data_IF_060859565402
#
_entry.id   IF_060859565402
#
_cell.length_a   1.000
_cell.length_b   1.000
_cell.length_c   1.000
_cell.angle_alpha   90.00
_cell.angle_beta   90.00
_cell.angle_gamma   90.00
#
_symmetry.space_group_name_H-M   'P 1'
#
loop_
_entity.id
_entity.type
_entity.pdbx_description
1 polymer ?
#
# COMPACT_ATOMS: atom_id res chain seq x y z
N UNK A 1 -54.36 -10.19 34.09
CA UNK A 1 -53.05 -10.77 34.26
C UNK A 1 -53.29 -11.29 32.44
N UNK A 2 -51.86 -11.32 31.61
CA UNK A 2 -52.31 -10.84 30.49
C UNK A 2 -52.15 -12.21 29.53
N UNK A 3 -52.66 -12.88 28.82
CA UNK A 3 -53.00 -14.06 28.53
C UNK A 3 -51.92 -15.04 27.61
N UNK A 4 -51.18 -13.90 27.18
CA UNK A 4 -50.13 -14.82 26.34
C UNK A 4 -48.94 -14.11 26.98
N UNK A 5 -48.09 -15.17 27.00
CA UNK A 5 -46.53 -14.99 27.57
C UNK A 5 -45.23 -14.66 26.59
N UNK A 6 -44.51 -13.71 26.72
CA UNK A 6 -43.51 -13.33 25.62
C UNK A 6 -43.35 -14.44 24.88
N UNK A 7 -43.14 -15.44 25.71
CA UNK A 7 -42.76 -17.42 24.80
C UNK A 7 -43.57 -17.37 23.74
N UNK A 8 -44.83 -16.83 23.91
CA UNK A 8 -46.12 -16.94 22.68
C UNK A 8 -45.83 -15.99 21.67
N UNK A 9 -46.04 -15.07 22.15
CA UNK A 9 -46.06 -14.04 21.32
C UNK A 9 -44.43 -14.10 19.88
N UNK A 10 -43.35 -14.81 20.32
CA UNK A 10 -42.23 -14.78 19.60
C UNK A 10 -42.20 -16.22 18.27
N UNK A 11 -43.42 -17.04 19.02
CA UNK A 11 -43.28 -17.93 17.78
C UNK A 11 -44.31 -17.25 16.86
N UNK A 12 -45.35 -16.37 16.39
CA UNK A 12 -45.52 -15.85 15.67
C UNK A 12 -45.14 -14.38 14.88
N UNK A 13 -43.69 -14.29 15.83
CA UNK A 13 -42.66 -13.43 14.91
C UNK A 13 -41.55 -14.13 14.46
N UNK A 14 -41.75 -13.74 12.72
CA UNK A 14 -40.52 -14.94 12.13
C UNK A 14 -39.44 -13.45 11.90
N UNK A 15 -38.38 -13.87 12.89
CA UNK A 15 -37.16 -12.34 13.21
C UNK A 15 -37.09 -12.10 10.88
N UNK A 16 -37.38 -11.14 11.13
CA UNK A 16 -36.64 -10.45 9.94
C UNK A 16 -35.00 -10.85 10.17
N UNK A 17 -34.96 -12.10 9.70
CA UNK A 17 -33.19 -12.00 9.29
C UNK A 17 -33.11 -10.90 8.02
N UNK A 18 -32.77 -9.79 8.76
CA UNK A 18 -32.10 -9.19 7.46
C UNK A 18 -30.72 -9.90 6.81
N UNK A 19 -31.47 -9.71 5.73
CA UNK A 19 -30.19 -10.56 4.27
C UNK A 19 -29.63 -9.93 3.71
N UNK A 20 -28.37 -9.34 5.24
CA UNK A 20 -27.28 -8.81 4.59
C UNK A 20 -26.32 -9.12 5.19
N UNK A 21 -24.86 -9.67 4.59
CA UNK A 21 -23.27 -9.48 5.52
C UNK A 21 -23.09 -8.12 5.39
N UNK A 22 -23.17 -8.14 6.88
CA UNK A 22 -22.40 -6.18 7.02
C UNK A 22 -21.11 -6.30 6.39
N UNK A 23 -20.83 -6.23 5.63
CA UNK A 23 -19.37 -5.29 5.20
C UNK A 23 -18.48 -5.02 6.11
N UNK A 24 -17.69 -5.97 7.06
CA UNK A 24 -17.30 -4.97 7.78
C UNK A 24 -15.66 -4.93 7.70
N UNK A 25 -15.06 -5.04 6.36
CA UNK A 25 -13.81 -4.99 6.03
C UNK A 25 -14.16 -3.83 5.13
N UNK A 26 -13.30 -2.97 5.23
CA UNK A 26 -13.09 -1.52 4.24
C UNK A 26 -12.52 -1.64 3.54
N UNK A 27 -12.22 -2.14 2.41
CA UNK A 27 -11.11 -2.28 0.96
C UNK A 27 -10.92 -1.27 0.19
N UNK A 28 -11.25 0.49 0.44
CA UNK A 28 -10.68 1.56 -0.11
C UNK A 28 -9.18 1.44 0.04
N UNK A 29 -8.17 0.49 -0.53
CA UNK A 29 -6.64 0.93 -0.41
C UNK A 29 -6.62 2.28 -1.55
N UNK A 30 -5.90 3.66 -1.24
CA UNK A 30 -5.53 4.84 -2.21
C UNK A 30 -4.04 3.99 -3.18
N UNK A 31 -3.55 3.18 -2.90
CA UNK A 31 -2.33 2.87 -3.29
C UNK A 31 -2.92 2.50 -5.06
N UNK A 32 -4.54 1.77 -5.51
CA UNK A 32 -4.59 1.43 -6.93
C UNK A 32 -4.97 2.78 -7.61
N UNK A 33 -5.18 3.67 -6.66
CA UNK A 33 -5.39 5.42 -7.21
C UNK A 33 -4.54 5.54 -8.01
N UNK A 34 -3.40 5.80 -7.72
CA UNK A 34 -1.96 6.39 -7.50
C UNK A 34 -1.43 5.93 -8.92
N UNK A 35 -0.95 4.55 -9.03
CA UNK A 35 -0.43 3.81 -9.63
C UNK A 35 -1.22 3.24 -11.07
N UNK A 36 -0.22 3.84 -12.34
CA UNK A 36 -1.17 3.09 -13.72
C UNK A 36 -0.93 2.06 -13.94
N UNK A 37 -1.23 0.76 -14.06
CA UNK A 37 -1.17 0.31 -14.60
C UNK A 37 -0.68 0.06 -16.46
N UNK A 38 0.27 -0.53 -16.78
CA UNK A 38 1.11 -0.37 -17.90
C UNK A 38 0.82 -1.99 -18.64
N UNK A 39 0.40 -2.20 -20.18
CA UNK A 39 0.96 -3.82 -20.47
C UNK A 39 1.92 -3.96 -20.96
N UNK A 40 2.75 -4.75 -20.45
CA UNK A 40 3.56 -5.62 -21.12
C UNK A 40 3.40 -6.53 -22.32
N UNK A 41 4.38 -6.64 -23.30
CA UNK A 41 4.28 -7.92 -24.18
C UNK A 41 5.36 -8.82 -23.86
N UNK A 42 5.54 -9.53 -22.98
CA UNK A 42 6.27 -10.35 -22.54
C UNK A 42 6.15 -10.78 -20.81
N UNK A 43 7.82 -12.04 -20.72
CA UNK A 43 7.17 -12.22 -19.16
C UNK A 43 7.91 -11.49 -18.33
N UNK A 44 8.79 -10.25 -18.82
CA UNK A 44 9.54 -9.35 -18.19
C UNK A 44 10.00 -8.03 -18.41
N UNK A 45 10.03 -7.26 -17.75
CA UNK A 45 10.64 -5.84 -18.14
C UNK A 45 12.15 -5.83 -17.85
N UNK A 46 13.19 -5.26 -18.27
CA UNK A 46 14.31 -4.83 -18.44
C UNK A 46 14.33 -3.81 -18.90
N UNK A 47 14.86 -3.02 -17.58
CA UNK A 47 15.64 -1.48 -18.16
C UNK A 47 16.38 -0.46 -17.18
N UNK A 48 17.34 0.21 -18.36
CA UNK A 48 18.47 0.00 -17.80
C UNK A 48 18.63 1.57 -16.49
N UNK A 49 19.06 1.26 -15.78
CA UNK A 49 19.18 2.24 -14.69
C UNK A 49 20.74 2.89 -14.83
N UNK A 50 20.53 4.25 -14.73
CA UNK A 50 21.94 4.99 -14.61
C UNK A 50 22.44 4.98 -12.91
N UNK A 51 23.92 4.55 -12.69
CA UNK A 51 24.55 3.84 -11.76
C UNK A 51 25.66 5.35 -11.16
N UNK A 52 26.38 5.62 -12.36
CA UNK A 52 27.77 6.90 -12.17
C UNK A 52 27.67 7.49 -13.42
N UNK A 53 27.08 8.81 -12.94
CA UNK A 53 27.87 10.12 -14.21
C UNK A 53 28.90 9.86 -13.91
N UNK A 54 29.47 10.48 -15.61
CA UNK A 54 31.10 11.20 -15.18
C UNK A 54 31.06 12.32 -14.63
N UNK A 55 32.26 12.34 -14.13
CA UNK A 55 33.10 13.52 -14.11
C UNK A 55 33.19 14.66 -14.74
N UNK A 56 33.29 16.18 -14.41
CA UNK A 56 33.64 16.92 -15.20
C UNK A 56 35.20 17.99 -13.85
N UNK A 57 35.74 17.97 -14.51
CA UNK A 57 36.85 19.07 -14.20
C UNK A 57 37.13 20.10 -14.58
N UNK A 58 37.75 20.91 -14.01
CA UNK A 58 38.71 22.77 -14.44
C UNK A 58 39.83 22.07 -14.83
N UNK A 59 40.49 22.26 -15.95
CA UNK A 59 41.59 22.59 -16.57
C UNK A 59 42.31 23.54 -16.42
N UNK A 60 43.44 23.89 -16.40
CA UNK A 60 44.30 24.92 -16.94
C UNK A 60 44.80 24.47 -18.28
N UNK A 61 45.21 26.27 -19.29
CA UNK A 61 46.01 25.90 -20.31
C UNK A 61 46.99 24.64 -20.70
N UNK A 62 46.95 23.22 -20.89
CA UNK A 62 48.03 22.67 -20.97
C UNK A 62 48.02 20.93 -20.51
N UNK A 63 46.93 20.82 -19.55
CA UNK A 63 46.47 20.07 -18.49
C UNK A 63 45.97 18.61 -19.64
N UNK A 64 46.10 17.77 -19.06
CA UNK A 64 45.83 16.14 -19.25
C UNK A 64 44.33 16.07 -18.67
N UNK A 65 43.49 16.04 -19.96
CA UNK A 65 42.34 15.49 -19.28
C UNK A 65 41.98 14.31 -18.86
N UNK A 66 41.57 13.65 -18.05
CA UNK A 66 41.30 12.61 -17.50
C UNK A 66 39.48 12.11 -17.78
N UNK A 67 39.59 11.13 -18.76
CA UNK A 67 38.51 10.55 -19.05
C UNK A 67 37.70 9.86 -18.38
N UNK A 68 36.55 10.44 -18.20
CA UNK A 68 35.30 9.53 -17.30
C UNK A 68 33.97 8.99 -17.89
N UNK A 69 33.85 7.58 -17.41
CA UNK A 69 32.88 6.64 -18.28
C UNK A 69 31.84 6.81 -17.48
N UNK A 70 30.70 6.96 -17.83
CA UNK A 70 28.96 6.70 -17.42
C UNK A 70 28.83 4.76 -17.03
N UNK A 71 28.16 4.99 -15.49
CA UNK A 71 28.10 3.36 -15.71
C UNK A 71 26.59 3.21 -15.79
N UNK A 72 26.21 2.40 -16.54
CA UNK A 72 24.75 1.83 -16.64
C UNK A 72 24.35 0.25 -15.86
N UNK A 73 23.21 0.01 -15.21
CA UNK A 73 22.98 -1.27 -14.96
C UNK A 73 21.70 -1.95 -15.64
N UNK A 74 21.45 -2.83 -16.23
CA UNK A 74 19.93 -3.36 -16.64
C UNK A 74 19.93 -3.75 -15.45
N UNK A 75 18.27 -3.19 -14.72
CA UNK A 75 17.26 -4.29 -13.49
C UNK A 75 16.30 -4.96 -14.49
N UNK A 76 15.65 -5.78 -14.25
CA UNK A 76 14.56 -7.18 -15.01
C UNK A 76 13.42 -7.09 -13.96
N UNK A 77 12.61 -6.34 -14.24
CA UNK A 77 11.06 -6.72 -13.20
C UNK A 77 10.73 -7.72 -14.31
N UNK A 78 10.42 -9.01 -13.28
CA UNK A 78 9.42 -9.93 -13.67
C UNK A 78 7.74 -10.53 -13.39
N UNK A 79 7.13 -10.63 -14.36
CA UNK A 79 5.95 -11.09 -14.13
C UNK A 79 5.05 -12.11 -13.06
N UNK A 80 4.16 -11.77 -12.24
CA UNK A 80 3.61 -12.77 -11.36
C UNK A 80 2.50 -13.02 -11.46
N UNK A 81 1.42 -14.12 -11.45
CA UNK A 81 0.25 -14.20 -11.85
C UNK A 81 -0.38 -14.40 -9.90
N UNK A 82 -1.27 -13.43 -9.78
CA UNK A 82 -1.84 -13.85 -8.37
C UNK A 82 -3.62 -14.01 -9.24
N UNK A 83 -3.89 -15.41 -8.67
CA UNK A 83 -5.54 -15.79 -8.67
C UNK A 83 -5.99 -16.52 -7.31
N UNK A 84 -7.30 -16.99 -7.53
CA UNK A 84 -7.36 -17.58 -6.34
C UNK A 84 -8.52 -18.14 -6.68
N UNK A 85 -9.42 -19.34 -6.32
CA UNK A 85 -10.30 -20.18 -6.39
C UNK A 85 -11.65 -19.71 -5.60
N UNK A 86 -12.98 -20.15 -6.18
CA UNK A 86 -14.33 -19.45 -5.77
C UNK A 86 -15.21 -20.65 -5.96
N UNK A 87 -14.89 -22.32 -5.72
CA UNK A 87 -15.87 -22.96 -5.94
C UNK A 87 -17.09 -23.22 -4.80
N UNK A 88 -18.03 -23.39 -5.42
CA UNK A 88 -19.58 -23.66 -4.77
C UNK A 88 -19.96 -25.03 -5.53
N UNK A 89 -20.44 -25.61 -4.75
CA UNK A 89 -21.57 -26.81 -5.51
C UNK A 89 -22.77 -26.32 -5.76
N UNK A 90 -23.26 -27.18 -6.93
CA UNK A 90 -24.31 -26.30 -7.56
C UNK A 90 -25.68 -26.76 -6.54
N UNK A 91 -25.52 -28.11 -5.37
CA UNK A 91 -27.11 -28.67 -4.32
C UNK A 91 -26.57 -27.03 -3.64
N UNK A 92 -25.78 -26.88 -3.52
CA UNK A 92 -25.36 -25.67 -1.93
C UNK A 92 -25.66 -24.55 -2.87
N UNK A 93 -26.30 -24.22 -3.65
CA UNK A 93 -26.20 -23.18 -4.28
C UNK A 93 -28.14 -23.12 -4.54
N UNK A 94 -28.32 -24.17 -5.12
CA UNK A 94 -30.03 -24.25 -5.05
C UNK A 94 -30.86 -24.59 -3.78
N UNK A 95 -29.99 -25.26 -2.93
CA UNK A 95 -30.89 -25.19 -1.43
C UNK A 95 -30.87 -24.14 -0.42
N UNK A 96 -29.75 -23.56 -0.94
CA UNK A 96 -28.82 -22.27 0.18
C UNK A 96 -29.40 -20.62 -0.29
N UNK A 97 -29.24 -20.47 -1.19
CA UNK A 97 -29.80 -19.03 -1.79
C UNK A 97 -31.28 -18.74 -1.71
N UNK A 98 -31.86 -19.10 -0.63
CA UNK A 98 -33.13 -18.24 -0.56
C UNK A 98 -33.50 -17.09 0.22
N UNK A 99 -32.37 -16.45 1.00
CA UNK A 99 -32.18 -15.77 1.58
C UNK A 99 -31.14 -14.76 0.89
N UNK A 100 -29.75 -15.04 0.82
CA UNK A 100 -28.88 -14.43 -0.12
C UNK A 100 -28.53 -15.27 -1.07
N UNK A 101 -27.66 -14.39 -1.90
CA UNK A 101 -27.19 -15.65 -3.10
C UNK A 101 -25.40 -15.42 -2.35
N UNK A 102 -25.03 -16.92 -2.13
CA UNK A 102 -24.02 -17.34 -1.79
C UNK A 102 -22.86 -17.04 -2.59
N UNK A 103 -22.94 -17.72 -4.06
CA UNK A 103 -21.89 -17.64 -5.06
C UNK A 103 -21.37 -16.30 -4.59
N UNK A 104 -22.30 -14.84 -5.30
CA UNK A 104 -21.80 -13.89 -5.29
C UNK A 104 -20.82 -13.39 -4.03
N UNK A 105 -21.65 -13.97 -3.06
CA UNK A 105 -20.55 -13.41 -1.49
C UNK A 105 -19.35 -14.23 -1.84
N UNK A 106 -19.01 -15.21 -1.91
CA UNK A 106 -18.14 -16.40 -2.11
C UNK A 106 -16.95 -15.42 -2.88
N UNK A 107 -17.61 -15.18 -4.20
CA UNK A 107 -16.65 -14.49 -5.32
C UNK A 107 -16.65 -13.29 -4.57
N UNK A 108 -16.90 -12.32 -4.06
CA UNK A 108 -16.57 -11.00 -3.82
C UNK A 108 -15.60 -11.15 -2.47
N UNK A 109 -15.99 -12.16 -1.57
CA UNK A 109 -14.75 -12.12 -0.56
C UNK A 109 -13.13 -12.63 -1.15
N UNK A 110 -13.49 -13.35 -2.32
CA UNK A 110 -12.16 -13.65 -2.91
C UNK A 110 -12.07 -12.56 -3.74
N UNK A 111 -11.96 -11.51 -4.32
CA UNK A 111 -11.78 -10.83 -5.08
C UNK A 111 -11.21 -9.67 -4.77
N UNK A 112 -12.28 -9.85 -2.88
CA UNK A 112 -11.27 -8.69 -1.69
C UNK A 112 -10.21 -9.05 -1.53
N UNK A 113 -9.75 -10.61 -0.85
CA UNK A 113 -8.96 -11.29 -0.47
C UNK A 113 -7.61 -11.15 -2.02
N UNK A 114 -7.89 -11.53 -2.85
CA UNK A 114 -6.93 -11.06 -4.48
C UNK A 114 -6.38 -9.92 -4.67
N UNK A 115 -7.25 -8.28 -3.88
CA UNK A 115 -6.80 -7.15 -3.90
C UNK A 115 -5.77 -7.21 -2.86
N UNK A 116 -6.30 -7.54 -1.40
CA UNK A 116 -5.25 -7.75 -0.30
C UNK A 116 -3.69 -8.11 -0.41
N UNK A 117 -3.79 -9.41 -1.22
CA UNK A 117 -2.67 -10.08 -1.53
C UNK A 117 -1.69 -9.32 -2.17
N UNK A 118 -2.23 -8.87 -3.62
CA UNK A 118 -1.85 -8.01 -4.13
C UNK A 118 -0.81 -6.64 -3.52
N UNK A 119 -2.16 -5.94 -2.74
CA UNK A 119 -1.42 -4.43 -1.78
C UNK A 119 -0.17 -5.23 -0.67
N UNK A 120 -0.40 -6.20 -0.25
CA UNK A 120 0.56 -6.55 0.92
C UNK A 120 2.10 -7.09 -0.06
N UNK A 121 2.15 -7.60 -0.95
CA UNK A 121 3.35 -7.73 -1.88
C UNK A 121 3.50 -6.71 -2.68
N UNK A 122 2.85 -5.51 -3.34
CA UNK A 122 3.44 -4.53 -3.58
C UNK A 122 4.12 -3.83 -2.77
N UNK A 123 3.93 -3.59 -1.41
CA UNK A 123 5.17 -3.36 -0.19
C UNK A 123 5.85 -3.97 -0.05
N UNK A 124 5.37 -5.18 0.12
CA UNK A 124 6.66 -6.14 1.35
C UNK A 124 6.96 -7.45 0.46
N UNK A 125 6.52 -7.31 -0.94
CA UNK A 125 6.79 -8.65 -1.45
C UNK A 125 8.37 -8.90 -1.67
N UNK A 126 9.08 -10.23 -1.76
CA UNK A 126 10.08 -10.69 -1.56
C UNK A 126 10.48 -11.79 -2.28
N UNK A 127 10.84 -11.80 -3.53
CA UNK A 127 11.16 -13.37 -4.18
C UNK A 127 12.08 -14.51 -3.24
N UNK A 128 13.16 -13.51 -3.16
CA UNK A 128 14.42 -14.31 -2.60
C UNK A 128 14.25 -15.08 -1.19
N UNK A 129 13.70 -14.54 -0.35
CA UNK A 129 13.24 -14.75 1.14
C UNK A 129 11.63 -15.26 1.63
N UNK A 130 10.38 -14.08 1.13
CA UNK A 130 9.15 -14.39 1.32
C UNK A 130 8.27 -15.24 0.36
N UNK A 131 8.06 -15.04 -1.01
CA UNK A 131 7.51 -15.81 -1.86
C UNK A 131 8.24 -15.61 -2.92
N UNK A 132 8.97 -17.19 -3.71
CA UNK A 132 9.71 -17.08 -4.80
C UNK A 132 8.61 -17.05 -5.73
N UNK A 133 7.43 -16.93 -5.95
CA UNK A 133 6.58 -16.80 -7.14
C UNK A 133 5.74 -15.15 -7.24
N UNK A 134 6.08 -14.56 -6.33
CA UNK A 134 6.00 -12.91 -5.51
C UNK A 134 6.59 -12.13 -6.67
N UNK A 135 6.71 -10.97 -6.43
CA UNK A 135 7.51 -10.23 -6.96
C UNK A 135 8.09 -9.41 -5.81
N UNK A 136 8.79 -8.62 -6.08
CA UNK A 136 9.78 -7.81 -5.33
C UNK A 136 8.98 -6.51 -4.84
N UNK A 137 8.37 -5.69 -3.95
CA UNK A 137 7.62 -5.38 -3.17
C UNK A 137 8.74 -4.20 -3.18
N UNK A 138 7.89 -2.51 -2.65
CA UNK A 138 8.86 -1.36 -2.38
C UNK A 138 10.17 -1.50 -1.41
N UNK A 139 9.61 -2.77 -0.56
CA UNK A 139 10.61 -2.64 0.86
C UNK A 139 12.03 -2.97 0.05
N UNK A 140 11.76 -4.03 -0.98
CA UNK A 140 13.03 -4.80 -1.60
C UNK A 140 13.39 -3.89 -2.55
N UNK A 141 12.83 -3.13 -3.70
CA UNK A 141 13.24 -2.26 -4.15
C UNK A 141 14.02 -1.28 -3.78
N UNK A 142 13.61 -0.25 -2.93
CA UNK A 142 14.00 0.42 -2.17
C UNK A 142 15.90 0.31 -1.46
N UNK A 143 16.38 -1.48 -0.98
CA UNK A 143 17.30 -2.37 -0.14
C UNK A 143 16.97 -1.60 1.15
N UNK A 144 15.47 -1.22 2.23
CA UNK A 144 15.38 -1.41 3.33
C UNK A 144 16.78 -2.17 4.33
N UNK A 145 17.54 -1.48 4.84
CA UNK A 145 18.60 -1.89 5.92
C UNK A 145 19.96 -1.60 4.99
N UNK A 146 19.93 -2.01 3.35
CA UNK A 146 21.23 -1.80 3.03
C UNK A 146 21.62 -0.67 1.61
N UNK A 147 20.21 -0.02 1.39
CA UNK A 147 20.29 1.19 0.67
C UNK A 147 20.09 2.34 0.81
N UNK A 148 20.49 3.17 0.65
CA UNK A 148 20.57 4.79 1.14
C UNK A 148 19.24 5.24 1.21
N UNK A 149 18.26 4.83 0.80
CA UNK A 149 16.97 5.64 0.92
C UNK A 149 15.87 4.98 1.78
N UNK A 150 16.63 5.00 3.35
CA UNK A 150 15.57 4.20 4.42
C UNK A 150 16.30 5.46 5.78
N UNK A 151 15.38 5.60 6.43
CA UNK A 151 15.50 6.55 7.61
C UNK A 151 14.83 5.67 9.06
N UNK A 152 16.19 5.03 9.59
CA UNK A 152 15.10 4.59 10.96
C UNK A 152 15.62 5.80 11.78
N UNK A 153 14.16 5.44 12.72
CA UNK A 153 14.17 6.27 14.05
C UNK A 153 14.99 5.76 14.82
N UNK A 154 15.49 4.93 15.26
CA UNK A 154 16.58 4.15 15.61
C UNK A 154 17.20 3.91 15.64
N UNK A 155 17.91 2.49 16.69
CA UNK A 155 19.20 1.41 15.99
C UNK A 155 18.44 0.54 15.26
N UNK A 156 19.73 0.09 14.07
CA UNK A 156 18.67 -1.13 13.37
C UNK A 156 17.95 -2.54 14.39
N UNK A 157 18.66 -2.42 15.39
CA UNK A 157 17.95 -3.18 16.34
C UNK A 157 16.84 -3.14 17.86
N UNK A 158 16.92 -1.75 17.66
CA UNK A 158 15.69 -1.36 18.33
C UNK A 158 15.09 0.07 17.83
N UNK A 159 13.72 0.00 17.77
CA UNK A 159 13.34 1.23 17.30
C UNK A 159 13.17 2.31 18.18
N UNK A 160 12.96 3.39 17.88
CA UNK A 160 13.12 5.06 18.58
C UNK A 160 12.08 5.85 18.53
N UNK A 161 11.18 6.66 19.21
CA UNK A 161 10.25 7.66 18.52
C UNK A 161 10.34 8.10 17.65
N UNK A 162 9.22 8.08 16.26
CA UNK A 162 9.61 8.76 15.23
C UNK A 162 9.49 10.12 15.64
N UNK A 163 10.31 11.76 14.87
CA UNK A 163 10.00 12.53 15.12
C UNK A 163 9.65 13.38 13.40
N UNK A 164 9.20 14.50 13.97
CA UNK A 164 9.50 15.52 12.62
C UNK A 164 10.57 15.61 11.57
N UNK A 165 11.37 15.72 12.39
CA UNK A 165 12.87 15.73 11.69
C UNK A 165 13.35 14.56 11.11
N UNK A 166 12.91 13.56 11.22
CA UNK A 166 13.38 12.03 10.87
C UNK A 166 12.28 11.61 9.77
N UNK A 167 11.23 12.89 9.59
CA UNK A 167 10.28 12.52 8.42
C UNK A 167 10.62 13.56 7.41
N UNK A 168 11.05 14.73 7.51
CA UNK A 168 11.85 15.49 6.49
C UNK A 168 12.97 14.84 5.72
N UNK A 169 13.76 14.40 6.79
CA UNK A 169 14.87 13.67 6.54
C UNK A 169 14.54 12.73 5.10
N UNK A 170 13.60 11.75 5.63
CA UNK A 170 12.92 10.68 4.70
C UNK A 170 12.50 11.40 3.07
N UNK A 171 11.56 12.75 3.22
CA UNK A 171 11.24 13.25 2.50
C UNK A 171 12.21 13.79 1.70
N UNK A 172 13.86 14.43 2.26
CA UNK A 172 14.52 15.24 1.68
C UNK A 172 15.61 13.84 1.01
N UNK A 173 15.86 12.19 1.08
CA UNK A 173 16.29 11.21 0.10
C UNK A 173 15.49 11.51 -1.21
N UNK A 174 14.46 11.43 -1.35
CA UNK A 174 13.43 11.33 -2.28
C UNK A 174 13.79 12.51 -3.59
N UNK A 175 14.80 12.59 -4.81
CA UNK A 175 15.27 13.29 -5.75
C UNK A 175 14.68 12.81 -6.97
N UNK A 176 14.45 14.39 -8.01
CA UNK A 176 14.57 15.24 -7.74
C UNK A 176 13.85 16.52 -7.17
N UNK A 177 13.04 16.13 -6.65
CA UNK A 177 11.77 16.65 -5.76
C UNK A 177 10.80 16.15 -4.42
N UNK A 178 10.12 16.71 -4.38
CA UNK A 178 9.69 16.11 -3.42
C UNK A 178 7.96 14.91 -3.99
N UNK A 179 8.14 13.67 -2.79
CA UNK A 179 7.10 12.96 -2.82
C UNK A 179 5.88 13.02 -3.72
N UNK A 180 4.95 12.43 -4.19
CA UNK A 180 3.86 12.55 -4.50
C UNK A 180 3.11 12.35 -3.64
N UNK A 181 2.88 11.37 -2.95
CA UNK A 181 2.12 11.11 -1.63
C UNK A 181 3.42 10.39 -0.37
N UNK A 182 2.49 10.52 0.32
CA UNK A 182 3.38 10.06 1.82
C UNK A 182 2.46 8.61 2.39
N UNK A 183 2.63 7.14 1.97
CA UNK A 183 1.67 5.73 2.72
C UNK A 183 2.02 5.65 4.00
N UNK A 184 1.48 5.36 4.73
CA UNK A 184 2.08 5.09 6.06
C UNK A 184 -0.07 4.56 6.46
N UNK A 185 0.73 3.85 7.71
CA UNK A 185 -0.59 3.02 8.51
C UNK A 185 -1.28 3.95 9.29
N UNK A 186 -2.31 3.27 9.43
CA UNK A 186 -3.43 3.90 10.99
C UNK A 186 -3.01 4.50 12.20
N UNK A 187 -1.29 3.41 12.62
CA UNK A 187 -1.45 3.85 13.94
C UNK A 187 0.06 4.70 13.68
N UNK A 188 0.89 5.09 12.76
CA UNK A 188 1.70 5.97 12.15
C UNK A 188 1.14 7.46 12.23
N UNK A 189 0.14 7.29 11.09
CA UNK A 189 -0.62 8.74 11.15
C UNK A 189 -1.39 9.41 12.57
N UNK A 190 -1.89 8.32 13.59
CA UNK A 190 -2.28 8.65 14.86
C UNK A 190 -1.33 9.09 15.62
N UNK A 191 0.48 8.46 15.55
CA UNK A 191 1.65 9.18 16.16
C UNK A 191 1.77 10.59 15.76
N UNK A 192 1.56 10.92 14.38
CA UNK A 192 1.81 12.41 13.83
C UNK A 192 0.74 13.09 14.50
N UNK A 193 -0.16 12.87 14.12
CA UNK A 193 -1.33 13.65 14.68
C UNK A 193 -1.42 13.95 16.30
N UNK A 194 -0.87 12.94 16.76
CA UNK A 194 -0.17 13.44 18.71
C UNK A 194 0.70 14.38 18.70
N UNK A 195 2.28 14.31 18.04
CA UNK A 195 3.32 14.77 17.63
C UNK A 195 2.60 16.36 17.30
N UNK A 196 1.77 16.50 16.30
CA UNK A 196 1.75 17.76 16.06
C UNK A 196 0.86 18.65 16.64
N UNK A 197 -0.18 18.12 17.44
CA UNK A 197 -0.79 18.54 18.64
C UNK A 197 -0.25 18.80 19.66
N UNK A 198 1.00 18.24 20.07
CA UNK A 198 2.11 18.38 20.98
C UNK A 198 2.41 19.43 20.78
N UNK A 199 2.78 20.45 19.34
CA UNK A 199 3.29 21.49 19.24
C UNK A 199 2.49 22.52 19.01
N UNK A 200 1.27 22.56 19.07
CA UNK A 200 0.37 23.75 19.31
C UNK A 200 -0.04 23.53 17.64
N UNK A 201 0.13 23.01 17.06
CA UNK A 201 -0.69 23.27 15.97
C UNK A 201 -1.34 21.78 14.96
N UNK A 202 -2.26 21.52 14.07
CA UNK A 202 -2.65 20.35 13.66
C UNK A 202 -2.26 20.29 12.00
N UNK A 203 -2.07 19.21 11.56
CA UNK A 203 -2.56 18.60 9.95
C UNK A 203 -3.06 19.48 9.13
N UNK A 204 -2.40 20.37 8.02
CA UNK A 204 -3.53 20.58 6.86
C UNK A 204 -4.42 19.82 6.58
N UNK A 205 -6.01 19.94 6.11
CA UNK A 205 -6.75 19.15 5.58
C UNK A 205 -6.65 20.13 4.16
N UNK A 206 -6.46 19.04 3.20
CA UNK A 206 -6.54 19.85 1.52
C UNK A 206 -7.24 18.65 0.79
N UNK A 207 -7.84 19.09 -0.11
CA UNK A 207 -8.41 18.07 -1.32
C UNK A 207 -7.83 17.64 -2.64
N UNK A 208 -6.55 17.18 -2.86
CA UNK A 208 -5.69 17.03 -3.66
C UNK A 208 -7.34 16.21 -4.91
N UNK A 209 -6.77 17.28 -6.64
CA UNK A 209 -7.66 16.80 -7.10
C UNK A 209 -7.81 16.04 -7.83
N UNK A 210 -7.25 14.66 -7.64
CA UNK A 210 -7.49 13.31 -7.45
C UNK A 210 -8.45 12.64 -6.85
N UNK A 211 -8.35 12.57 -5.45
CA UNK A 211 -8.99 11.97 -4.45
C UNK A 211 -10.32 13.13 -4.07
N UNK A 212 -11.62 12.33 -4.54
CA UNK A 212 -12.47 12.92 -3.86
C UNK A 212 -13.04 13.00 -2.45
N UNK A 213 -12.08 12.85 -1.37
CA UNK A 213 -11.87 12.85 -0.17
C UNK A 213 -10.72 14.01 0.37
N UNK A 214 -11.67 14.43 1.23
CA UNK A 214 -10.32 15.74 2.23
C UNK A 214 -9.25 14.57 2.92
N UNK A 215 -7.60 14.90 2.41
CA UNK A 215 -6.41 14.09 3.03
C UNK A 215 -5.62 15.23 3.66
N UNK A 216 -5.15 14.74 4.87
CA UNK A 216 -4.17 15.06 5.92
C UNK A 216 -3.12 15.11 4.70
N UNK A 217 -2.67 17.04 4.56
CA UNK A 217 -1.33 17.10 3.62
C UNK A 217 -0.14 17.23 5.10
N UNK A 218 1.07 16.76 4.90
CA UNK A 218 2.91 17.47 5.70
C UNK A 218 3.32 18.26 4.52
N UNK A 219 3.47 19.51 4.42
CA UNK A 219 4.37 20.04 3.72
C UNK A 219 3.52 20.15 2.13
N UNK A 220 2.42 20.42 2.20
CA UNK A 220 1.63 19.79 0.96
C UNK A 220 1.58 18.52 0.42
N UNK A 221 2.04 17.36 1.28
CA UNK A 221 2.32 16.07 0.54
C UNK A 221 1.49 15.46 1.23
N UNK A 222 0.17 14.77 -0.11
CA UNK A 222 -1.09 14.26 0.49
C UNK A 222 -0.78 12.70 1.21
N UNK A 223 -1.20 12.43 2.77
CA UNK A 223 -1.00 11.27 3.25
C UNK A 223 -1.93 10.53 3.00
N UNK A 224 -1.77 9.28 2.10
CA UNK A 224 -2.12 7.81 1.82
C UNK A 224 -2.14 6.99 3.49
N UNK A 225 -3.65 6.74 3.43
CA UNK A 225 -3.74 5.29 4.80
C UNK A 225 -3.60 3.83 3.91
N UNK A 226 -2.84 3.52 4.08
CA UNK A 226 -3.37 1.76 3.92
C UNK A 226 -3.93 1.12 5.27
N UNK A 227 -4.72 -0.13 4.81
CA UNK A 227 -6.09 -0.31 6.08
C UNK A 227 -5.18 -1.68 7.20
N UNK A 228 -3.94 -1.61 7.09
CA UNK A 228 -3.00 -2.28 7.95
C UNK A 228 -2.30 -1.38 8.71
#
# INVERSE_FOLDING_TARGET
MALQTIAEGDKYSTTQLQAGVVEEIVDASPLFGLLPFDTILGNSLTYNRENTLGTAEFHDPGDTWTESTPTITPVTATLSILGGDADLDAFLKLTRSNHQDVQAQMLAMKAKAVARAAQSEMVYGDVDDINPKGFDGFHEILGVVTGNQDVLAGSTTNGGPGTFSKLDEMIDLVKPGPPDALMMTRRSRRQMRKLARGQGWDLALSQPGALARPILTYADIPILINGE
#
